data_IF_645114506804
#
_entry.id   IF_645114506804
#
_cell.length_a   1.000
_cell.length_b   1.000
_cell.length_c   1.000
_cell.angle_alpha   90.00
_cell.angle_beta   90.00
_cell.angle_gamma   90.00
#
_symmetry.space_group_name_H-M   'P 1'
#
loop_
_entity.id
_entity.type
_entity.pdbx_description
1 polymer ?
#
# COMPACT_ATOMS: atom_id res chain seq x y z
N UNK A 1 21.57 -20.74 11.75
CA UNK A 1 20.29 -20.61 12.09
C UNK A 1 19.69 -19.60 11.09
N UNK A 2 18.49 -20.29 10.30
CA UNK A 2 17.98 -19.15 9.58
C UNK A 2 17.12 -18.15 9.99
N UNK A 3 17.51 -16.89 9.98
CA UNK A 3 16.58 -16.04 10.49
C UNK A 3 15.29 -15.91 10.41
N UNK A 4 15.06 -16.01 8.70
CA UNK A 4 13.48 -16.20 8.36
C UNK A 4 13.13 -17.67 9.07
N UNK A 5 13.39 -18.52 9.41
CA UNK A 5 12.75 -19.18 10.50
C UNK A 5 12.92 -19.01 11.32
N UNK A 6 12.75 -18.05 12.35
CA UNK A 6 12.95 -17.47 13.36
C UNK A 6 11.64 -16.72 13.28
N UNK A 7 12.08 -15.73 12.76
CA UNK A 7 10.36 -14.77 12.34
C UNK A 7 9.42 -15.42 12.19
N UNK A 8 9.60 -16.11 10.88
CA UNK A 8 8.28 -16.52 10.45
C UNK A 8 7.14 -17.61 11.66
N UNK A 9 8.16 -18.33 12.63
CA UNK A 9 7.68 -18.59 14.11
C UNK A 9 7.27 -18.11 14.79
N UNK A 10 6.98 -16.31 15.00
CA UNK A 10 7.06 -15.35 16.11
C UNK A 10 5.74 -15.00 15.19
N UNK A 11 5.08 -14.51 13.86
CA UNK A 11 4.20 -13.82 13.88
C UNK A 11 3.18 -14.86 13.26
N UNK A 12 2.39 -13.86 14.25
CA UNK A 12 0.58 -14.81 14.17
C UNK A 12 -0.88 -13.70 13.40
N UNK A 13 -1.23 -14.51 12.50
CA UNK A 13 -2.46 -13.13 11.99
C UNK A 13 -3.55 -13.25 12.89
N UNK A 14 -3.70 -14.18 13.87
CA UNK A 14 -4.61 -14.57 14.85
C UNK A 14 -5.59 -13.02 15.60
N UNK A 15 -4.41 -12.11 15.47
CA UNK A 15 -4.44 -10.82 15.89
C UNK A 15 -5.37 -10.39 15.49
N UNK A 16 -5.51 -10.58 13.67
CA UNK A 16 -6.40 -9.51 12.88
C UNK A 16 -7.64 -10.86 12.40
N UNK A 17 -7.64 -11.38 13.25
CA UNK A 17 -9.43 -12.41 13.11
C UNK A 17 -8.80 -13.62 12.00
N UNK A 18 -7.61 -13.91 11.63
CA UNK A 18 -7.47 -14.31 10.08
C UNK A 18 -6.25 -15.79 11.13
N UNK A 19 -7.16 -17.15 11.12
CA UNK A 19 -7.10 -18.34 11.68
C UNK A 19 -5.78 -19.47 10.44
N UNK A 20 -5.64 -20.06 11.51
CA UNK A 20 -4.97 -21.49 10.64
C UNK A 20 -4.20 -21.28 9.00
N UNK A 21 -3.74 -19.66 8.87
CA UNK A 21 -3.00 -19.18 7.77
C UNK A 21 -1.74 -19.73 7.11
N UNK A 22 -1.02 -20.42 6.64
CA UNK A 22 -0.07 -20.00 6.08
C UNK A 22 1.06 -19.38 5.85
N UNK A 23 1.91 -18.71 6.64
CA UNK A 23 2.68 -17.61 6.19
C UNK A 23 3.94 -17.73 5.83
N UNK A 24 3.97 -16.95 4.62
CA UNK A 24 5.14 -16.12 3.67
C UNK A 24 5.70 -15.10 4.24
N UNK A 25 6.52 -15.16 5.21
CA UNK A 25 6.74 -13.93 5.83
C UNK A 25 8.28 -13.39 5.31
N UNK A 26 8.58 -11.80 4.32
CA UNK A 26 9.72 -11.17 3.80
C UNK A 26 10.03 -11.93 2.70
N UNK A 27 9.07 -12.48 1.92
CA UNK A 27 10.10 -13.13 1.00
C UNK A 27 10.70 -12.69 0.04
N UNK A 28 11.79 -12.95 -1.01
CA UNK A 28 12.44 -12.12 -1.54
C UNK A 28 11.85 -12.28 -2.95
N UNK A 29 11.90 -11.20 -4.15
CA UNK A 29 11.40 -10.57 -5.42
C UNK A 29 11.21 -12.35 -6.19
N UNK A 30 12.45 -12.89 -6.37
CA UNK A 30 12.70 -14.05 -6.91
C UNK A 30 11.93 -15.38 -6.42
N UNK A 31 11.53 -15.50 -5.27
CA UNK A 31 10.75 -16.50 -4.52
C UNK A 31 9.27 -16.12 -4.65
N UNK A 32 8.84 -15.05 -4.65
CA UNK A 32 7.73 -14.22 -5.00
C UNK A 32 7.37 -14.98 -6.56
N UNK A 33 8.03 -14.82 -7.12
CA UNK A 33 7.84 -14.73 -8.65
C UNK A 33 7.84 -16.42 -9.06
N UNK A 34 8.83 -17.36 -8.22
CA UNK A 34 8.58 -18.49 -8.03
C UNK A 34 7.28 -18.88 -7.89
N UNK A 35 6.33 -18.84 -6.90
CA UNK A 35 5.77 -19.09 -6.11
C UNK A 35 4.62 -18.59 -7.02
N UNK A 36 4.48 -17.51 -7.80
CA UNK A 36 3.62 -16.77 -8.49
C UNK A 36 3.27 -17.96 -9.72
N UNK A 37 4.71 -18.53 -10.09
CA UNK A 37 4.81 -19.07 -11.37
C UNK A 37 4.09 -20.51 -10.91
N UNK A 38 4.11 -21.32 -9.81
CA UNK A 38 3.99 -22.22 -9.36
C UNK A 38 2.19 -22.93 -9.02
N UNK A 39 1.66 -21.50 -8.50
CA UNK A 39 0.68 -21.31 -8.51
C UNK A 39 -0.44 -21.04 -9.60
N UNK A 40 0.48 -20.55 -11.02
CA UNK A 40 -0.15 -20.14 -11.68
C UNK A 40 -1.01 -19.16 -11.97
N UNK A 41 -0.82 -18.11 -11.04
CA UNK A 41 -0.77 -17.11 -11.44
C UNK A 41 -0.01 -15.84 -12.12
N UNK A 42 0.58 -16.17 -13.02
CA UNK A 42 1.21 -15.29 -13.84
C UNK A 42 2.00 -16.10 -14.94
N UNK A 43 2.67 -15.25 -15.79
CA UNK A 43 3.48 -16.20 -16.77
C UNK A 43 4.99 -15.36 -16.67
N UNK A 44 6.04 -15.77 -17.49
CA UNK A 44 7.43 -14.97 -17.46
C UNK A 44 7.09 -14.94 -18.87
N UNK A 45 7.50 -13.53 -19.29
CA UNK A 45 8.04 -13.40 -20.36
C UNK A 45 9.26 -14.04 -20.94
N UNK A 46 9.57 -13.91 -22.57
CA UNK A 46 10.73 -14.59 -23.07
C UNK A 46 12.36 -13.74 -22.34
N UNK A 47 12.22 -12.57 -21.60
CA UNK A 47 13.00 -11.52 -20.72
C UNK A 47 13.54 -12.15 -19.44
N UNK A 48 12.60 -12.90 -19.05
CA UNK A 48 12.27 -13.16 -18.07
C UNK A 48 11.39 -12.23 -16.78
N UNK A 49 10.67 -11.34 -17.71
CA UNK A 49 9.94 -10.24 -16.75
C UNK A 49 8.71 -11.26 -16.41
N UNK A 50 8.15 -11.21 -14.87
CA UNK A 50 7.00 -11.98 -14.68
C UNK A 50 5.66 -10.72 -15.03
N UNK A 51 4.71 -11.21 -16.06
CA UNK A 51 3.33 -10.85 -16.79
C UNK A 51 2.07 -11.33 -15.61
N UNK A 52 1.95 -10.46 -15.15
CA UNK A 52 0.39 -10.90 -14.57
C UNK A 52 -0.71 -10.05 -15.14
N UNK A 53 -2.02 -10.84 -15.31
CA UNK A 53 -3.54 -10.85 -15.30
C UNK A 53 -4.04 -10.36 -14.02
N UNK A 54 -4.45 -8.94 -14.16
CA UNK A 54 -5.47 -8.14 -13.18
C UNK A 54 -6.67 -8.44 -13.00
N UNK A 55 -7.16 -9.36 -14.11
CA UNK A 55 -9.03 -9.52 -13.89
C UNK A 55 -9.38 -8.70 -14.99
N UNK A 56 -10.96 -7.93 -14.23
CA UNK A 56 -11.65 -7.21 -14.66
C UNK A 56 -11.03 -5.59 -14.52
N UNK A 57 -10.64 -5.62 -13.44
CA UNK A 57 -9.97 -4.02 -12.68
C UNK A 57 -8.26 -3.76 -12.95
N UNK A 58 -8.34 -3.54 -14.39
CA UNK A 58 -6.72 -3.09 -14.83
C UNK A 58 -6.51 -1.55 -13.94
N UNK A 59 -7.03 -1.34 -13.16
CA UNK A 59 -6.79 0.25 -12.90
C UNK A 59 -7.38 0.62 -12.04
N UNK A 60 -7.22 2.10 -11.50
CA UNK A 60 -7.75 2.54 -9.85
C UNK A 60 -9.25 2.50 -10.27
N UNK A 61 -10.25 2.05 -9.42
CA UNK A 61 -11.58 2.37 -9.17
C UNK A 61 -12.01 3.40 -8.15
N UNK A 62 -11.82 4.49 -8.77
CA UNK A 62 -11.75 5.75 -7.59
C UNK A 62 -13.60 6.03 -6.85
N UNK A 63 -14.06 5.22 -7.44
CA UNK A 63 -16.08 5.29 -6.68
C UNK A 63 -15.87 4.01 -5.97
N UNK A 64 -14.89 3.45 -5.99
CA UNK A 64 -14.78 1.92 -5.16
C UNK A 64 -14.12 2.43 -3.74
N UNK A 65 -13.44 3.42 -3.31
CA UNK A 65 -12.85 3.63 -2.28
C UNK A 65 -13.73 4.43 -1.35
N UNK A 66 -13.48 4.28 -0.41
CA UNK A 66 -14.45 4.56 1.34
C UNK A 66 -13.65 4.84 2.25
N UNK A 67 -13.94 5.89 3.20
CA UNK A 67 -13.64 6.14 4.75
C UNK A 67 -14.18 6.31 5.72
N UNK A 68 -14.13 5.03 6.27
CA UNK A 68 -15.11 4.77 7.46
C UNK A 68 -15.11 6.25 8.35
N UNK A 69 -16.42 6.95 8.31
CA UNK A 69 -16.86 7.89 8.76
C UNK A 69 -17.17 7.90 10.46
N UNK A 70 -16.30 8.17 11.42
CA UNK A 70 -16.15 8.18 12.42
C UNK A 70 -15.74 9.44 13.52
N UNK A 71 -15.28 8.87 14.42
CA UNK A 71 -15.14 10.30 15.45
C UNK A 71 -14.15 11.02 14.86
N UNK A 72 -12.71 10.02 14.28
CA UNK A 72 -11.52 10.63 13.56
C UNK A 72 -11.53 11.23 12.34
N UNK A 73 -12.74 10.90 11.87
CA UNK A 73 -12.80 11.48 10.40
C UNK A 73 -13.74 12.21 10.44
N UNK A 74 -14.97 12.42 10.80
CA UNK A 74 -15.93 13.05 10.94
C UNK A 74 -15.78 14.55 10.30
N UNK A 75 -15.13 15.08 11.21
CA UNK A 75 -15.13 16.57 11.31
C UNK A 75 -14.08 17.04 10.04
N UNK A 76 -12.94 16.25 9.88
CA UNK A 76 -11.58 15.94 9.06
C UNK A 76 -11.13 15.70 7.86
N UNK A 77 -12.71 15.26 7.33
CA UNK A 77 -12.56 15.02 5.64
C UNK A 77 -13.66 15.26 5.14
N UNK A 78 -13.32 15.70 3.74
CA UNK A 78 -13.87 16.47 3.42
C UNK A 78 -14.70 15.32 2.52
N UNK A 79 -15.72 15.18 2.82
CA UNK A 79 -16.98 14.57 2.39
C UNK A 79 -17.53 14.46 1.10
N UNK A 80 -17.50 13.86 0.03
CA UNK A 80 -18.67 14.13 -0.59
C UNK A 80 -18.17 12.80 -2.18
N UNK A 81 -18.04 13.22 -3.40
CA UNK A 81 -18.27 12.06 -4.32
C UNK A 81 -16.59 11.31 -4.66
N UNK A 82 -15.67 12.47 -4.27
CA UNK A 82 -14.30 11.66 -4.10
C UNK A 82 -13.90 11.09 -2.82
N UNK A 83 -14.47 11.35 -1.43
CA UNK A 83 -14.16 10.86 0.07
C UNK A 83 -15.59 10.29 0.22
N UNK A 84 -15.76 9.27 -0.11
CA UNK A 84 -17.31 8.38 -0.02
C UNK A 84 -16.78 7.61 1.27
N UNK A 85 -18.05 8.27 2.60
CA UNK A 85 -17.99 7.75 3.82
C UNK A 85 -18.57 6.17 3.50
N UNK A 86 -17.71 5.45 4.78
CA UNK A 86 -18.27 4.08 4.74
C UNK A 86 -18.86 3.91 6.24
N UNK A 87 -19.61 3.49 6.17
CA UNK A 87 -20.05 2.74 7.73
C UNK A 87 -19.53 1.84 8.44
N UNK A 88 -18.91 2.29 10.04
CA UNK A 88 -18.36 1.71 10.64
C UNK A 88 -18.93 0.15 10.76
N UNK A 89 -19.91 0.04 11.23
CA UNK A 89 -20.32 -1.32 11.22
C UNK A 89 -20.88 -1.89 10.71
N UNK A 90 -20.72 -1.61 9.15
CA UNK A 90 -20.63 -2.73 7.92
C UNK A 90 -18.82 -2.67 7.50
N UNK A 91 -17.98 -1.96 8.08
CA UNK A 91 -16.56 -1.99 8.09
C UNK A 91 -16.49 -3.24 8.82
N UNK A 92 -17.12 -3.34 10.09
CA UNK A 92 -16.07 -4.79 11.05
C UNK A 92 -17.10 -5.78 10.32
N UNK A 93 -18.05 -5.97 9.95
CA UNK A 93 -18.78 -7.22 8.80
C UNK A 93 -17.82 -7.44 8.12
N UNK A 94 -17.35 -6.56 6.92
CA UNK A 94 -16.56 -6.86 6.33
C UNK A 94 -15.37 -7.36 6.28
N UNK A 95 -14.87 -6.26 7.25
CA UNK A 95 -13.22 -7.16 7.83
C UNK A 95 -13.55 -8.79 8.30
N UNK A 96 -14.18 -8.89 8.89
CA UNK A 96 -14.59 -10.37 9.52
C UNK A 96 -14.69 -11.19 8.06
N UNK A 97 -15.25 -10.85 7.36
CA UNK A 97 -15.68 -11.89 6.35
C UNK A 97 -14.47 -12.16 5.79
N UNK A 98 -13.85 -10.53 4.73
CA UNK A 98 -12.20 -11.03 4.42
C UNK A 98 -11.55 -11.79 5.22
N UNK A 99 -11.44 -11.91 6.79
CA UNK A 99 -10.25 -12.57 7.55
C UNK A 99 -10.83 -14.08 7.49
N UNK A 100 -11.92 -14.07 7.41
CA UNK A 100 -12.80 -15.77 7.54
C UNK A 100 -12.22 -15.86 6.27
N UNK A 101 -12.39 -15.07 4.84
CA UNK A 101 -12.06 -15.87 3.58
C UNK A 101 -10.69 -16.12 3.65
N UNK A 102 -9.66 -15.15 4.08
CA UNK A 102 -8.35 -15.31 4.13
C UNK A 102 -7.80 -16.60 5.29
N UNK A 103 -8.51 -17.02 5.85
CA UNK A 103 -8.23 -18.34 6.70
C UNK A 103 -7.87 -19.63 6.52
N UNK A 104 -7.30 -20.50 6.54
CA UNK A 104 -6.94 -21.74 6.05
C UNK A 104 -6.17 -21.35 4.96
N UNK A 105 -5.99 -20.29 4.47
CA UNK A 105 -4.79 -20.27 3.37
C UNK A 105 -3.45 -19.75 3.35
N UNK A 106 -2.50 -20.31 2.30
CA UNK A 106 -1.60 -19.78 2.33
C UNK A 106 -1.28 -17.86 1.94
N UNK A 107 -0.53 -17.05 2.51
CA UNK A 107 -0.40 -15.93 2.38
C UNK A 107 1.02 -14.89 2.64
N UNK A 108 0.82 -14.18 2.32
CA UNK A 108 2.35 -13.34 1.98
C UNK A 108 2.14 -12.03 2.77
N UNK A 109 3.24 -12.28 3.80
CA UNK A 109 3.05 -10.91 4.53
C UNK A 109 4.37 -10.31 4.62
N UNK A 110 4.31 -8.88 4.61
CA UNK A 110 5.72 -8.26 4.65
C UNK A 110 5.18 -7.08 5.09
N UNK A 111 6.75 -6.74 6.13
CA UNK A 111 6.49 -5.34 6.93
C UNK A 111 7.46 -4.51 6.02
N UNK A 112 6.91 -3.50 6.09
CA UNK A 112 7.36 -2.03 5.55
C UNK A 112 7.12 -0.88 5.70
N UNK A 113 7.98 0.15 5.56
CA UNK A 113 7.42 1.90 6.17
C UNK A 113 6.94 2.63 4.46
N UNK A 114 7.12 3.52 4.85
CA UNK A 114 6.81 4.49 3.80
C UNK A 114 7.10 5.85 5.22
N UNK A 115 7.70 6.72 3.86
CA UNK A 115 8.38 7.98 4.88
C UNK A 115 10.04 7.43 4.50
N UNK A 116 10.83 8.27 3.85
CA UNK A 116 11.90 8.48 3.99
C UNK A 116 12.42 8.78 5.16
N UNK A 117 11.81 10.45 5.42
CA UNK A 117 12.46 10.51 7.33
C UNK A 117 12.27 10.01 8.22
N UNK A 118 12.92 9.83 8.98
CA UNK A 118 13.07 8.92 9.94
C UNK A 118 11.58 9.35 11.10
N UNK A 119 11.64 10.77 11.14
CA UNK A 119 10.23 11.19 12.35
C UNK A 119 8.70 11.07 11.34
N UNK A 120 8.73 10.84 10.33
CA UNK A 120 7.52 10.75 9.62
C UNK A 120 7.56 9.07 9.40
N UNK A 121 8.43 8.08 9.45
CA UNK A 121 8.19 7.26 8.92
C UNK A 121 6.68 6.12 9.55
N UNK A 122 5.93 5.63 9.15
CA UNK A 122 5.12 5.09 9.05
C UNK A 122 5.17 3.46 8.75
N UNK A 123 5.20 2.39 9.72
CA UNK A 123 5.39 1.36 9.87
C UNK A 123 4.17 0.65 9.31
N UNK A 124 4.32 -0.70 8.08
CA UNK A 124 2.69 -0.83 7.54
C UNK A 124 3.59 -2.73 7.72
N UNK A 125 2.13 -3.09 8.58
CA UNK A 125 2.24 -4.48 8.03
C UNK A 125 1.15 -4.79 6.84
N UNK A 126 2.10 -5.68 5.85
CA UNK A 126 1.02 -5.82 4.20
C UNK A 126 0.43 -7.63 4.52
N UNK A 127 -0.78 -7.81 4.11
CA UNK A 127 -1.33 -9.40 4.08
C UNK A 127 -1.41 -9.39 2.96
N UNK A 128 -0.83 -10.32 1.77
CA UNK A 128 -0.91 -10.46 0.42
C UNK A 128 -1.69 -11.90 0.52
N UNK A 129 -3.13 -12.02 -0.36
CA UNK A 129 -4.10 -13.58 -0.77
C UNK A 129 -2.37 -13.64 -1.74
N UNK A 130 -1.84 -12.88 -2.80
CA UNK A 130 -0.71 -13.31 -3.89
C UNK A 130 0.24 -13.05 -3.88
N UNK A 131 1.73 -13.75 -3.85
CA UNK A 131 2.73 -13.35 -3.94
C UNK A 131 2.97 -11.93 -4.55
N UNK A 132 2.80 -12.48 -5.78
CA UNK A 132 2.92 -10.75 -7.02
C UNK A 132 2.14 -10.25 -6.58
N UNK A 133 1.26 -9.75 -5.49
CA UNK A 133 1.42 -8.90 -5.08
C UNK A 133 1.73 -8.41 -3.56
N UNK A 134 2.57 -9.15 -3.04
CA UNK A 134 3.66 -8.74 -2.11
C UNK A 134 5.13 -8.39 -2.92
N UNK A 135 5.23 -9.02 -3.87
CA UNK A 135 6.54 -8.32 -4.83
C UNK A 135 6.34 -6.62 -5.19
N UNK A 136 5.09 -6.35 -5.54
CA UNK A 136 4.55 -5.18 -6.18
C UNK A 136 4.72 -4.43 -4.27
N UNK A 137 4.21 -5.09 -3.29
CA UNK A 137 4.88 -3.78 -1.78
C UNK A 137 6.24 -3.52 -1.59
N UNK A 138 6.83 -4.93 -1.91
CA UNK A 138 8.19 -5.02 -1.86
C UNK A 138 9.31 -3.97 -2.70
N UNK A 139 8.63 -3.77 -4.14
CA UNK A 139 9.26 -2.71 -4.93
C UNK A 139 8.81 -1.54 -4.25
N UNK A 140 7.41 -1.10 -4.15
CA UNK A 140 6.68 -0.10 -3.83
C UNK A 140 7.21 0.75 -2.24
N UNK A 141 7.36 0.45 -1.61
CA UNK A 141 8.08 0.41 0.23
C UNK A 141 9.26 0.46 0.30
N UNK A 142 9.31 1.34 1.60
CA UNK A 142 10.52 0.87 2.39
C UNK A 142 10.50 -0.14 2.86
N UNK A 143 11.97 -0.60 3.32
CA UNK A 143 12.02 -2.25 3.77
C UNK A 143 13.00 -1.72 5.04
N UNK A 144 12.30 -2.27 6.58
CA UNK A 144 13.00 -2.43 7.22
C UNK A 144 14.83 -3.56 7.13
N UNK A 145 15.63 -3.40 8.09
CA UNK A 145 16.67 -4.15 7.75
C UNK A 145 16.48 -5.30 8.65
N UNK A 146 17.13 -6.04 8.28
CA UNK A 146 16.96 -7.50 9.03
C UNK A 146 17.29 -7.43 10.80
N UNK A 147 18.27 -6.40 11.27
CA UNK A 147 18.10 -6.48 12.87
C UNK A 147 16.70 -5.49 13.32
N UNK A 148 15.99 -4.88 12.16
CA UNK A 148 14.68 -3.96 12.49
C UNK A 148 13.26 -4.85 12.67
N UNK A 149 13.70 -5.71 11.91
CA UNK A 149 12.62 -7.04 11.54
C UNK A 149 11.94 -7.35 12.89
N UNK A 150 12.70 -8.14 13.96
CA UNK A 150 12.57 -8.83 15.57
C UNK A 150 11.53 -7.77 16.52
N UNK A 151 11.46 -5.95 15.97
CA UNK A 151 11.31 -5.70 17.45
C UNK A 151 10.24 -4.56 16.33
N UNK A 152 9.78 -4.78 14.91
CA UNK A 152 9.05 -4.09 14.21
C UNK A 152 7.63 -4.18 14.68
N UNK A 153 6.96 -2.98 14.96
CA UNK A 153 5.65 -2.92 15.46
C UNK A 153 4.81 -1.84 14.35
N UNK A 154 3.66 -2.28 13.47
CA UNK A 154 3.38 -1.94 12.68
C UNK A 154 2.41 -0.72 13.17
N UNK A 155 2.08 0.66 12.71
CA UNK A 155 1.26 1.32 12.62
C UNK A 155 -0.04 1.31 11.91
N UNK A 156 -0.02 0.81 10.99
CA UNK A 156 -0.77 0.23 9.92
C UNK A 156 -1.09 -0.78 9.39
N UNK A 157 -1.77 -1.40 8.98
CA UNK A 157 -2.40 -2.85 9.02
C UNK A 157 -3.01 -2.38 7.34
N UNK A 158 -2.74 -3.26 6.03
CA UNK A 158 -3.33 -3.20 5.01
C UNK A 158 -3.31 -5.20 4.50
N UNK A 159 -4.87 -5.08 4.31
CA UNK A 159 -5.33 -6.31 4.12
C UNK A 159 -5.89 -6.45 2.46
N UNK A 160 -4.98 -7.12 1.59
CA UNK A 160 -5.61 -7.44 0.02
C UNK A 160 -5.52 -8.52 -0.03
N UNK A 161 -7.17 -8.90 -0.47
CA UNK A 161 -7.80 -10.07 -1.03
C UNK A 161 -8.47 -10.13 -2.14
N UNK A 162 -7.45 -10.28 -3.14
CA UNK A 162 -7.99 -9.58 -4.50
C UNK A 162 -9.18 -10.84 -5.11
N UNK A 163 -9.09 -12.20 -4.65
CA UNK A 163 -10.02 -13.22 -5.01
C UNK A 163 -11.09 -13.00 -3.90
N UNK A 164 -11.25 -12.12 -3.11
CA UNK A 164 -12.88 -11.77 -2.27
C UNK A 164 -13.62 -10.75 -3.01
N UNK A 165 -14.90 -11.10 -3.04
CA UNK A 165 -15.79 -10.41 -3.73
C UNK A 165 -16.88 -10.10 -2.76
N UNK A 166 -16.86 -9.05 -2.33
CA UNK A 166 -17.96 -8.20 -1.89
C UNK A 166 -19.28 -8.55 -2.26
N UNK A 167 -20.12 -8.26 -1.57
CA UNK A 167 -21.76 -8.47 -1.93
C UNK A 167 -22.67 -6.78 -2.10
N UNK A 168 -22.57 -6.29 -2.90
CA UNK A 168 -22.99 -4.72 -2.60
C UNK A 168 -23.99 -4.24 -1.65
N UNK A 169 -25.04 -5.17 -2.12
CA UNK A 169 -26.08 -5.11 -1.19
C UNK A 169 -25.90 -5.37 0.28
N UNK A 170 -25.34 -6.42 0.86
CA UNK A 170 -25.04 -6.78 2.39
C UNK A 170 -23.58 -5.90 2.69
N UNK A 171 -22.94 -6.18 2.29
CA UNK A 171 -21.72 -5.55 2.41
C UNK A 171 -21.40 -3.69 2.22
N UNK A 172 -22.48 -3.14 1.46
CA UNK A 172 -22.40 -1.86 1.49
C UNK A 172 -21.07 -1.32 0.49
N UNK A 173 -20.74 -1.84 -0.24
CA UNK A 173 -19.72 -1.91 -1.41
C UNK A 173 -20.91 -0.94 -2.95
N UNK A 174 -19.81 -0.45 -3.32
CA UNK A 174 -20.87 0.13 -4.72
C UNK A 174 -20.87 -1.22 -6.11
N UNK A 175 -19.93 -2.02 -5.86
CA UNK A 175 -19.19 -3.13 -6.70
C UNK A 175 -18.90 -4.35 -5.94
N UNK A 176 -18.08 -4.97 -6.70
CA UNK A 176 -17.59 -6.71 -5.98
C UNK A 176 -16.32 -6.22 -5.28
N UNK A 177 -15.85 -5.22 -6.01
CA UNK A 177 -14.33 -4.83 -5.62
C UNK A 177 -14.35 -2.95 -5.06
N UNK A 178 -13.18 -3.35 -3.73
CA UNK A 178 -13.46 -1.96 -2.65
C UNK A 178 -11.81 -1.79 -2.53
N UNK A 179 -11.97 -0.40 -1.44
CA UNK A 179 -10.13 -0.31 -1.03
C UNK A 179 -11.02 0.70 0.08
N UNK A 180 -11.29 0.43 1.39
CA UNK A 180 -12.06 1.01 2.82
C UNK A 180 -10.87 1.55 3.96
N UNK A 181 -10.77 2.66 3.74
CA UNK A 181 -9.82 2.89 5.01
C UNK A 181 -10.27 3.25 6.04
N UNK A 182 -9.76 2.94 7.05
CA UNK A 182 -10.45 2.86 8.70
C UNK A 182 -9.00 3.36 9.23
N UNK A 183 -9.39 4.75 9.58
CA UNK A 183 -8.48 5.40 10.71
C UNK A 183 -8.45 5.36 12.00
N UNK A 184 -9.40 5.19 13.03
CA UNK A 184 -9.54 4.62 14.04
C UNK A 184 -9.05 3.35 14.36
N UNK A 185 -9.27 2.25 13.44
CA UNK A 185 -8.74 0.92 13.52
C UNK A 185 -7.25 0.87 12.65
N UNK A 186 -6.73 1.71 11.71
CA UNK A 186 -5.60 2.00 11.15
C UNK A 186 -5.33 1.19 10.15
N UNK A 187 -6.50 0.45 9.62
CA UNK A 187 -6.64 -0.78 8.82
C UNK A 187 -6.95 -0.20 7.40
N UNK A 188 -5.95 -0.73 5.81
CA UNK A 188 -6.41 -0.32 4.75
C UNK A 188 -7.06 -1.64 4.40
N UNK A 189 -8.06 -1.85 4.15
CA UNK A 189 -8.44 -3.31 3.26
C UNK A 189 -9.39 -2.98 2.19
N UNK A 190 -8.67 -4.06 1.38
CA UNK A 190 -8.63 -4.07 -0.41
C UNK A 190 -9.14 -5.57 -0.76
N UNK A 191 -10.26 -5.59 -0.93
CA UNK A 191 -10.64 -6.54 -1.84
C UNK A 191 -11.03 -6.62 -3.51
N UNK A 192 -11.37 -8.03 -4.18
CA UNK A 192 -12.08 -8.03 -5.49
C UNK A 192 -11.47 -7.43 -6.51
N UNK A 193 -9.90 -7.02 -6.53
CA UNK A 193 -9.53 -6.00 -7.38
C UNK A 193 -8.27 -7.09 -8.00
N UNK A 194 -7.18 -7.28 -8.54
CA UNK A 194 -5.75 -7.68 -8.78
C UNK A 194 -5.23 -5.85 -8.93
N UNK A 195 -5.60 -5.26 -8.84
CA UNK A 195 -4.65 -3.70 -9.26
C UNK A 195 -4.19 -3.39 -7.97
N UNK A 196 -2.53 -3.72 -7.79
CA UNK A 196 -1.95 -3.65 -6.61
C UNK A 196 -1.57 -2.03 -6.35
N UNK A 197 -2.00 -1.07 -7.21
CA UNK A 197 -1.78 0.35 -6.86
C UNK A 197 -2.80 0.66 -5.83
N UNK A 198 -3.64 0.20 -5.48
CA UNK A 198 -4.52 0.27 -4.27
C UNK A 198 -4.12 0.19 -3.16
N UNK A 199 -2.87 -0.61 -3.04
CA UNK A 199 -2.12 -0.97 -1.95
C UNK A 199 -1.37 0.51 -1.72
N UNK A 200 -0.51 0.56 -2.40
CA UNK A 200 -0.13 2.08 -2.64
C UNK A 200 -1.06 3.33 -2.36
N UNK A 201 -1.86 3.48 -3.32
CA UNK A 201 -3.22 5.03 -2.60
C UNK A 201 -3.67 4.36 -1.57
N UNK A 202 -3.71 3.34 -0.92
CA UNK A 202 -4.35 3.07 0.72
C UNK A 202 -3.86 4.59 1.24
N UNK A 203 -2.45 3.72 1.55
CA UNK A 203 -1.23 4.12 2.49
C UNK A 203 -1.10 5.93 2.24
N UNK A 204 -0.73 6.58 1.00
CA UNK A 204 -1.10 7.69 0.72
C UNK A 204 -2.12 8.20 0.96
N UNK A 205 -3.28 7.98 0.99
CA UNK A 205 -4.37 8.74 1.74
C UNK A 205 -4.38 8.79 2.63
N UNK A 206 -3.87 7.54 3.51
CA UNK A 206 -4.06 7.94 5.11
C UNK A 206 -2.84 8.80 5.53
N UNK A 207 -1.01 8.93 4.55
CA UNK A 207 -0.17 9.97 4.95
C UNK A 207 -1.24 11.31 4.83
N UNK A 208 -2.18 11.58 3.97
CA UNK A 208 -2.67 12.99 3.56
C UNK A 208 -3.58 12.97 4.61
N UNK A 209 -3.76 12.79 5.15
CA UNK A 209 -4.88 12.86 6.68
C UNK A 209 -3.93 13.25 7.77
N UNK A 210 -2.89 12.52 8.14
CA UNK A 210 -2.32 12.22 9.26
C UNK A 210 -1.21 13.12 9.03
N UNK A 211 -0.58 13.33 8.45
CA UNK A 211 0.99 14.45 8.54
C UNK A 211 0.15 15.70 8.29
N UNK A 212 -0.50 16.22 7.54
CA UNK A 212 -1.35 17.87 8.13
C UNK A 212 -1.73 17.53 9.51
N UNK A 213 -2.07 17.11 10.23
CA UNK A 213 -2.96 16.82 11.25
C UNK A 213 -2.14 16.81 12.52
N UNK A 214 -1.30 16.00 12.18
CA UNK A 214 -0.47 15.85 13.78
C UNK A 214 1.47 15.70 13.39
N UNK A 215 1.43 16.08 12.60
CA UNK A 215 3.13 16.19 12.22
C UNK A 215 3.31 17.87 11.51
N UNK A 216 2.41 18.47 11.10
CA UNK A 216 2.48 19.56 10.50
C UNK A 216 3.40 19.69 9.27
N UNK A 217 3.20 19.06 7.91
CA UNK A 217 3.91 18.59 6.73
C UNK A 217 2.61 18.18 5.83
N UNK A 218 3.33 19.47 4.87
CA UNK A 218 2.40 19.15 3.31
C UNK A 218 2.76 17.95 2.50
N UNK A 219 1.41 16.58 2.91
CA UNK A 219 1.79 16.01 1.60
C UNK A 219 1.64 16.43 0.41
N UNK A 220 2.59 16.19 -0.72
CA UNK A 220 2.26 16.43 -2.33
C UNK A 220 2.33 15.28 -2.96
N UNK A 221 1.61 15.24 -3.98
CA UNK A 221 1.07 14.51 -5.20
C UNK A 221 1.85 15.30 -6.22
N UNK A 222 2.97 15.04 -6.17
CA UNK A 222 4.43 15.62 -7.38
C UNK A 222 5.49 15.07 -7.22
N UNK A 223 6.01 15.19 -8.18
CA UNK A 223 7.66 14.84 -8.47
C UNK A 223 8.45 15.79 -7.72
N UNK A 224 9.92 15.16 -7.65
CA UNK A 224 10.47 16.51 -6.98
C UNK A 224 12.05 15.86 -7.13
N UNK A 225 13.27 16.94 -7.50
CA UNK A 225 14.62 16.96 -7.51
C UNK A 225 15.44 17.77 -6.85
N UNK A 226 17.05 17.29 -6.71
CA UNK A 226 17.51 18.44 -5.95
C UNK A 226 18.93 19.11 -7.23
N UNK A 227 18.89 20.11 -7.34
CA UNK A 227 20.06 20.55 -8.13
C UNK A 227 21.81 20.06 -7.12
N UNK A 228 22.75 20.53 -8.12
CA UNK A 228 24.30 20.73 -7.70
C UNK A 228 24.09 21.81 -6.51
N UNK A 229 23.19 22.51 -6.54
CA UNK A 229 23.94 23.67 -5.79
C UNK A 229 22.96 23.21 -4.10
N UNK A 230 22.68 22.10 -4.33
CA UNK A 230 21.03 21.89 -3.05
C UNK A 230 20.08 22.84 -3.28
N UNK A 231 19.58 23.40 -4.45
CA UNK A 231 18.17 23.74 -4.44
C UNK A 231 17.45 22.65 -4.93
N UNK A 232 15.68 22.48 -4.06
CA UNK A 232 14.98 21.77 -4.07
C UNK A 232 13.98 22.07 -5.67
N UNK A 233 13.28 21.01 -6.58
CA UNK A 233 12.66 22.04 -7.53
C UNK A 233 11.00 20.61 -7.25
N UNK A 234 10.27 21.18 -7.20
CA UNK A 234 9.14 20.50 -6.98
C UNK A 234 8.33 20.56 -8.32
N UNK A 235 7.69 19.30 -8.97
CA UNK A 235 6.73 19.16 -9.81
C UNK A 235 5.56 18.90 -10.02
N UNK A 236 4.41 19.58 -10.31
CA UNK A 236 3.20 19.79 -10.32
C UNK A 236 2.82 19.17 -11.32
N UNK A 237 1.41 18.75 -11.65
CA UNK A 237 0.45 18.37 -12.48
C UNK A 237 -0.09 17.28 -12.52
N UNK A 238 -0.91 16.55 -13.63
CA UNK A 238 -1.84 16.09 -13.69
C UNK A 238 -0.95 15.01 -14.45
N UNK A 239 -1.99 13.19 -14.18
CA UNK A 239 -1.29 12.26 -15.53
C UNK A 239 -0.65 12.39 -16.06
N UNK A 240 0.38 11.63 -16.83
CA UNK A 240 1.12 12.27 -18.19
C UNK A 240 1.59 13.67 -18.74
N UNK A 241 1.31 14.82 -17.76
CA UNK A 241 1.95 15.87 -17.90
C UNK A 241 3.02 15.93 -18.18
N UNK A 242 4.18 14.73 -18.03
CA UNK A 242 5.11 14.65 -17.85
C UNK A 242 6.67 15.51 -16.25
N UNK A 243 5.94 15.75 -15.13
CA UNK A 243 6.23 15.61 -14.36
C UNK A 243 7.59 14.06 -14.00
N UNK A 244 7.26 13.36 -14.20
CA UNK A 244 8.49 12.40 -14.08
C UNK A 244 9.44 12.33 -15.51
N UNK A 245 9.49 12.54 -16.25
CA UNK A 245 9.99 13.00 -17.16
C UNK A 245 10.87 14.18 -16.64
N UNK A 246 10.11 15.53 -16.25
CA UNK A 246 11.04 16.86 -16.35
C UNK A 246 12.27 16.36 -14.61
N UNK A 247 11.67 15.53 -14.05
CA UNK A 247 12.13 15.41 -12.52
C UNK A 247 13.42 14.76 -12.53
N UNK A 248 13.72 13.79 -14.10
CA UNK A 248 14.03 12.86 -13.85
C UNK A 248 15.64 13.24 -15.37
N UNK A 249 16.24 14.91 -14.85
CA UNK A 249 16.98 15.67 -15.72
C UNK A 249 18.09 14.67 -15.11
N UNK A 250 19.36 14.23 -15.78
CA UNK A 250 20.30 13.78 -15.47
C UNK A 250 21.43 14.30 -14.90
N UNK A 251 21.12 15.53 -15.18
CA UNK A 251 21.90 16.96 -14.40
C UNK A 251 21.49 16.74 -12.98
N UNK A 252 20.20 16.57 -12.38
CA UNK A 252 19.90 16.70 -10.93
C UNK A 252 19.90 15.14 -9.98
N UNK A 253 19.57 15.58 -9.04
CA UNK A 253 19.48 14.26 -8.19
C UNK A 253 17.62 13.99 -7.83
N UNK A 254 17.09 12.87 -8.44
CA UNK A 254 15.79 12.57 -8.45
C UNK A 254 15.67 12.24 -6.52
N UNK A 255 14.68 12.86 -6.01
CA UNK A 255 13.90 13.04 -4.89
C UNK A 255 13.04 11.77 -4.86
N UNK A 256 12.13 11.84 -5.81
CA UNK A 256 10.98 10.88 -5.60
C UNK A 256 10.24 11.43 -7.59
N UNK A 257 9.58 10.02 -7.60
CA UNK A 257 8.49 10.88 -8.97
C UNK A 257 6.46 10.65 -8.90
N UNK A 258 6.27 10.49 -7.63
CA UNK A 258 4.83 10.88 -7.44
C UNK A 258 4.61 11.47 -5.78
N UNK A 259 4.89 11.06 -4.70
CA UNK A 259 4.36 11.55 -3.38
C UNK A 259 5.31 12.19 -2.47
N UNK A 260 5.37 13.25 -2.09
CA UNK A 260 6.15 13.31 -1.19
C UNK A 260 5.94 14.55 -0.05
N UNK A 261 6.34 14.32 0.97
CA UNK A 261 5.94 15.65 2.19
C UNK A 261 6.76 16.43 2.25
N UNK A 262 6.17 18.04 2.52
CA UNK A 262 7.13 19.18 3.17
C UNK A 262 7.13 19.77 4.58
N UNK A 263 8.04 19.89 5.02
CA UNK A 263 8.05 19.91 6.11
C UNK A 263 7.89 21.17 6.72
N UNK A 264 7.71 21.27 8.30
CA UNK A 264 7.67 23.17 7.93
C UNK A 264 8.96 23.41 8.35
N UNK A 265 10.19 22.96 8.76
CA UNK A 265 11.35 23.59 8.78
C UNK A 265 11.79 23.31 7.09
N UNK A 266 11.25 23.09 6.16
CA UNK A 266 11.44 23.37 4.76
C UNK A 266 12.14 22.46 4.50
N UNK A 267 11.80 20.85 4.76
CA UNK A 267 12.93 19.44 3.84
C UNK A 267 11.65 19.14 2.99
N UNK A 268 12.31 18.36 2.05
CA UNK A 268 11.29 17.84 1.22
C UNK A 268 11.87 16.41 1.36
N UNK A 269 10.77 15.08 1.50
CA UNK A 269 10.98 13.95 1.35
C UNK A 269 9.96 12.97 0.89
N UNK A 270 10.64 11.90 0.74
CA UNK A 270 9.45 10.94 -0.42
C UNK A 270 9.04 10.02 0.29
N UNK A 271 7.75 9.86 -0.02
CA UNK A 271 7.12 8.68 0.67
C UNK A 271 7.28 7.21 0.30
N UNK A 272 7.88 6.85 -0.75
CA UNK A 272 8.38 5.89 -1.60
C UNK A 272 9.47 5.33 -1.59
N UNK A 273 9.65 3.47 -1.54
CA UNK A 273 10.80 2.58 -1.48
C UNK A 273 11.18 2.73 -3.08
N UNK A 274 10.39 2.81 -3.82
CA UNK A 274 10.54 2.83 -5.65
C UNK A 274 9.51 3.36 -6.66
N UNK A 275 9.73 3.09 -7.90
CA UNK A 275 8.97 3.77 -8.50
C UNK A 275 7.51 3.16 -9.62
N UNK A 276 6.95 3.20 -9.66
CA UNK A 276 5.23 2.35 -10.21
C UNK A 276 5.50 2.88 -11.56
N UNK A 277 5.22 2.85 -12.91
CA UNK A 277 4.74 3.20 -14.07
C UNK A 277 3.84 2.54 -15.10
N UNK A 278 2.97 2.70 -15.16
CA UNK A 278 1.64 2.40 -16.67
C UNK A 278 2.62 2.58 -17.73
N UNK A 279 2.66 1.24 -18.35
CA UNK A 279 3.28 1.22 -19.68
C UNK A 279 2.10 1.16 -20.76
N UNK A 280 1.78 1.80 -21.63
CA UNK A 280 0.63 2.19 -22.82
C UNK A 280 1.45 1.21 -23.92
#
# INVERSE_FOLDING_TARGET
>A
MDLNNIITKTISLNRYNIKNAIINYQMYPDELQEETLKHNLGRETREGVLAINTGKFTGRSPQDRFIVKDEVTKDRVWWGAINIPFDSSKFDKLYDKVADYLSDKELYVRDVYACVHQDYKLNIRVINEYPWSNMFVYNMFLRPTEEELPSFKEDWLVVNAPGFKADPEKDGTRQENFAVLNFSKKIALIGGTGYTGEIKKGIFSALNLILPIYQDTLPMHCSANVGENGDTAIFFGLSGTGKTTLSADPNRKLIGDDEHGWTADNKIFNFEGGCYAKVI
#
